data_IF_847281457265
#
_entry.id   IF_847281457265
#
_cell.length_a   1.000
_cell.length_b   1.000
_cell.length_c   1.000
_cell.angle_alpha   90.00
_cell.angle_beta   90.00
_cell.angle_gamma   90.00
#
_symmetry.space_group_name_H-M   'P 1'
#
loop_
_entity.id
_entity.type
_entity.pdbx_description
1 polymer ?
#
# COMPACT_ATOMS: atom_id res chain seq x y z
N UNK A 1 -20.51 -14.19 -17.08
CA UNK A 1 -18.67 -13.88 -16.82
C UNK A 1 -18.75 -12.95 -16.45
N UNK A 2 -18.36 -12.96 -14.77
CA UNK A 2 -17.89 -12.03 -14.07
C UNK A 2 -16.39 -11.42 -14.11
N UNK A 3 -16.13 -10.17 -14.54
CA UNK A 3 -15.25 -9.52 -14.37
C UNK A 3 -14.65 -8.96 -13.09
N UNK A 4 -13.93 -9.32 -12.10
CA UNK A 4 -13.93 -8.45 -10.84
C UNK A 4 -12.41 -7.90 -10.70
N UNK A 5 -12.84 -6.58 -10.55
CA UNK A 5 -11.22 -5.74 -10.11
C UNK A 5 -11.14 -5.23 -9.22
N UNK A 6 -9.82 -5.61 -8.05
CA UNK A 6 -9.62 -5.17 -7.09
C UNK A 6 -8.24 -4.10 -7.28
N UNK A 7 -8.89 -2.38 -6.33
CA UNK A 7 -8.07 -1.70 -6.72
C UNK A 7 -7.52 -1.45 -4.85
N UNK A 8 -6.52 -1.41 -5.05
CA UNK A 8 -5.51 -1.37 -3.43
C UNK A 8 -5.48 -0.16 -3.86
N UNK A 9 -6.33 0.70 -2.84
CA UNK A 9 -5.78 2.13 -2.46
C UNK A 9 -4.47 2.17 -1.91
N UNK A 10 -3.44 2.92 -1.83
CA UNK A 10 -1.78 3.21 -1.01
C UNK A 10 -1.69 4.53 -0.99
N UNK A 11 -0.93 5.15 0.21
CA UNK A 11 -0.30 5.89 -0.57
C UNK A 11 1.00 5.49 -0.52
N UNK A 12 1.68 5.54 -1.82
CA UNK A 12 3.00 5.26 -2.40
C UNK A 12 4.40 5.62 -1.51
N UNK A 13 4.01 6.94 -1.29
CA UNK A 13 5.69 7.14 -0.11
C UNK A 13 5.39 6.81 0.87
N UNK A 14 4.01 7.18 1.70
CA UNK A 14 4.43 6.33 3.08
C UNK A 14 4.52 4.85 3.31
N UNK A 15 3.32 4.35 2.77
CA UNK A 15 2.57 3.17 2.90
C UNK A 15 3.39 1.79 2.07
N UNK A 16 4.45 2.15 1.01
CA UNK A 16 4.93 1.55 0.13
C UNK A 16 6.58 1.38 0.22
N UNK A 17 6.85 3.05 -0.01
CA UNK A 17 8.35 3.28 0.44
C UNK A 17 8.95 4.03 1.51
N UNK A 18 8.00 3.86 2.50
CA UNK A 18 8.11 4.09 4.03
C UNK A 18 9.00 5.97 3.91
N UNK A 19 8.44 6.58 3.31
CA UNK A 19 9.55 7.90 3.24
C UNK A 19 8.77 9.21 4.01
N UNK A 20 8.75 8.80 5.41
CA UNK A 20 8.94 9.22 6.64
C UNK A 20 10.17 9.88 6.97
N UNK A 21 10.01 11.30 7.39
CA UNK A 21 11.14 12.06 8.12
C UNK A 21 12.05 11.54 9.37
N UNK A 22 13.23 11.33 9.45
CA UNK A 22 14.21 10.89 10.17
C UNK A 22 13.89 11.52 11.50
N UNK A 23 13.34 12.27 11.76
CA UNK A 23 12.74 12.93 12.83
C UNK A 23 12.07 11.84 14.11
N UNK A 24 12.79 11.77 15.31
CA UNK A 24 12.32 10.55 16.47
C UNK A 24 10.93 11.24 16.51
N UNK A 25 10.39 10.33 16.71
CA UNK A 25 8.95 10.75 16.93
C UNK A 25 8.67 10.02 18.14
N UNK A 26 7.65 10.87 19.22
CA UNK A 26 8.22 10.34 20.40
C UNK A 26 6.36 10.11 20.21
N UNK A 27 5.37 8.86 20.80
CA UNK A 27 4.67 8.54 20.39
C UNK A 27 3.69 8.08 22.01
N UNK A 28 2.85 9.21 22.60
CA UNK A 28 2.62 9.20 23.63
C UNK A 28 1.45 8.36 23.63
N UNK A 29 1.00 6.86 24.45
CA UNK A 29 -0.47 6.32 24.25
C UNK A 29 -1.49 7.16 25.33
N UNK A 30 -2.41 7.94 25.11
CA UNK A 30 -3.18 8.76 25.75
C UNK A 30 -3.96 7.78 27.11
N UNK A 31 -4.18 6.91 26.74
CA UNK A 31 -4.75 5.72 27.69
C UNK A 31 -3.54 5.51 28.71
N UNK A 32 -2.86 4.97 28.19
CA UNK A 32 -1.63 4.41 29.55
C UNK A 32 -0.38 5.37 30.16
N UNK A 33 -0.29 6.60 29.46
CA UNK A 33 0.68 6.97 29.41
C UNK A 33 1.83 6.45 28.83
N UNK A 34 2.05 5.12 28.40
CA UNK A 34 3.75 4.33 27.83
C UNK A 34 4.19 5.70 26.60
N UNK A 35 5.36 5.84 26.96
CA UNK A 35 6.11 6.69 25.96
C UNK A 35 7.21 5.77 25.03
N UNK A 36 6.28 5.43 23.91
CA UNK A 36 7.48 4.66 23.01
C UNK A 36 8.36 5.61 21.81
N UNK A 37 9.64 5.71 22.43
CA UNK A 37 10.22 6.68 21.73
C UNK A 37 10.50 5.36 19.83
N UNK A 38 9.89 5.81 18.81
CA UNK A 38 10.45 5.36 17.87
C UNK A 38 11.23 6.00 17.07
N UNK A 39 12.65 5.55 16.12
CA UNK A 39 13.23 6.04 15.57
C UNK A 39 12.76 5.36 14.30
N UNK A 40 11.76 6.01 13.26
CA UNK A 40 11.13 5.00 11.76
C UNK A 40 12.28 4.79 10.89
N UNK A 41 13.57 4.65 10.90
CA UNK A 41 14.54 4.20 10.66
C UNK A 41 14.89 2.98 10.56
N UNK A 42 14.40 2.84 12.18
CA UNK A 42 15.21 1.25 13.05
C UNK A 42 13.95 0.49 12.23
N UNK A 43 12.73 0.40 11.81
CA UNK A 43 11.45 -0.17 11.33
C UNK A 43 11.60 -0.02 10.02
N UNK A 44 12.17 0.53 9.47
CA UNK A 44 12.09 0.95 7.81
C UNK A 44 12.17 -0.60 6.89
N UNK A 45 13.20 -1.42 7.35
CA UNK A 45 13.33 -2.36 6.75
C UNK A 45 12.30 -3.35 6.87
N UNK A 46 11.87 -3.39 8.18
CA UNK A 46 11.06 -3.81 8.38
C UNK A 46 9.52 -4.11 8.20
N UNK A 47 9.09 -2.49 8.09
CA UNK A 47 7.90 -2.55 7.19
C UNK A 47 7.70 -2.61 5.64
N UNK A 48 8.68 -2.18 5.13
CA UNK A 48 8.67 -2.57 3.26
C UNK A 48 8.65 -4.11 3.14
N UNK A 49 10.09 -4.71 3.77
CA UNK A 49 9.57 -6.20 3.74
C UNK A 49 8.00 -7.08 4.05
N UNK A 50 7.43 -6.33 5.29
CA UNK A 50 6.18 -7.10 5.68
C UNK A 50 4.98 -6.60 4.62
N UNK A 51 5.36 -5.01 4.29
CA UNK A 51 3.49 -4.71 3.61
C UNK A 51 4.39 -5.16 1.88
N UNK A 52 5.55 -5.63 1.16
CA UNK A 52 5.74 -6.43 -0.07
C UNK A 52 5.29 -7.57 0.02
N UNK A 53 5.47 -7.89 1.00
CA UNK A 53 5.00 -9.46 1.37
C UNK A 53 3.71 -9.56 1.18
N UNK A 54 2.94 -9.19 1.97
CA UNK A 54 1.27 -9.06 2.15
C UNK A 54 0.71 -8.78 0.97
N UNK A 55 1.43 -7.58 -0.06
CA UNK A 55 0.95 -6.70 -1.34
C UNK A 55 0.98 -8.12 -2.50
N UNK A 56 2.04 -8.94 -2.19
CA UNK A 56 2.38 -10.22 -3.30
C UNK A 56 1.67 -10.90 -2.31
N UNK A 57 1.63 -11.39 -1.45
CA UNK A 57 0.17 -12.34 -1.49
C UNK A 57 -1.37 -12.35 -1.56
N UNK A 58 -1.76 -11.08 -1.78
CA UNK A 58 -3.02 -10.50 -2.46
C UNK A 58 -3.27 -11.05 -3.41
N UNK A 59 -1.76 -10.13 -4.63
CA UNK A 59 -1.47 -10.52 -5.61
C UNK A 59 -2.19 -11.90 -6.24
N UNK A 60 -1.38 -13.04 -5.22
CA UNK A 60 -1.22 -14.30 -5.58
C UNK A 60 -2.19 -14.77 -5.75
N UNK A 61 -3.46 -14.45 -4.54
CA UNK A 61 -4.56 -14.87 -4.25
C UNK A 61 -5.75 -14.28 -5.57
N UNK A 62 -5.03 -13.01 -5.95
CA UNK A 62 -5.93 -12.62 -7.21
C UNK A 62 -5.77 -13.34 -8.67
N UNK A 63 -4.54 -13.31 -8.81
CA UNK A 63 -4.69 -13.91 -9.85
C UNK A 63 -4.88 -15.70 -9.81
N UNK A 64 -5.13 -16.41 -9.00
CA UNK A 64 -5.64 -17.82 -8.15
C UNK A 64 -7.17 -17.65 -9.19
N UNK A 65 -7.72 -16.58 -8.51
CA UNK A 65 -9.61 -16.14 -8.98
C UNK A 65 -9.45 -15.25 -10.35
N UNK A 66 -8.72 -14.99 -10.94
CA UNK A 66 -8.79 -14.39 -12.17
C UNK A 66 -9.24 -12.84 -11.83
N UNK A 67 -9.11 -12.40 -10.70
CA UNK A 67 -9.24 -11.33 -10.01
C UNK A 67 -7.91 -10.12 -10.67
N UNK A 68 -8.43 -8.85 -11.80
CA UNK A 68 -7.50 -7.93 -11.62
C UNK A 68 -6.94 -7.68 -10.48
N UNK A 69 -5.64 -7.03 -10.36
CA UNK A 69 -5.52 -6.30 -9.05
C UNK A 69 -4.68 -5.36 -9.60
N UNK A 70 -4.50 -3.84 -8.99
CA UNK A 70 -4.20 -2.81 -9.06
C UNK A 70 -3.99 -2.36 -7.72
N UNK A 71 -2.42 -1.85 -7.70
CA UNK A 71 -2.12 -1.08 -6.69
C UNK A 71 -2.72 0.73 -7.31
N UNK A 72 -3.43 1.46 -6.65
CA UNK A 72 -3.93 2.79 -6.96
C UNK A 72 -2.88 3.77 -6.23
N UNK A 73 -2.37 4.97 -6.29
CA UNK A 73 -1.65 5.65 -5.68
C UNK A 73 -2.81 7.10 -5.23
N UNK A 74 -3.28 7.11 -3.66
CA UNK A 74 -4.25 7.63 -3.21
C UNK A 74 -3.59 9.50 -3.76
N UNK A 75 -2.55 9.78 -4.24
CA UNK A 75 -2.36 10.82 -4.93
C UNK A 75 -2.09 11.31 -6.63
N UNK A 76 -2.71 10.36 -7.08
CA UNK A 76 -3.30 10.02 -8.39
C UNK A 76 -4.78 10.46 -7.99
N UNK A 77 -5.02 10.95 -9.36
CA UNK A 77 -6.64 11.14 -9.86
C UNK A 77 -7.37 10.04 -10.01
N UNK A 78 -8.81 10.02 -9.66
CA UNK A 78 -9.69 8.85 -9.64
C UNK A 78 -9.50 8.76 -11.43
N UNK A 79 -9.28 9.76 -12.01
CA UNK A 79 -9.33 9.67 -13.52
C UNK A 79 -8.02 9.15 -14.59
N UNK A 80 -7.44 8.64 -13.76
CA UNK A 80 -5.78 8.24 -14.07
C UNK A 80 -6.05 7.11 -14.08
N UNK A 81 -6.42 6.57 -12.75
CA UNK A 81 -6.47 5.60 -12.21
C UNK A 81 -7.34 4.31 -12.88
N UNK A 82 -8.26 5.11 -13.29
CA UNK A 82 -9.39 4.69 -14.14
C UNK A 82 -9.09 4.01 -15.63
N UNK A 83 -8.65 5.10 -16.51
CA UNK A 83 -7.70 5.31 -17.63
C UNK A 83 -6.84 4.63 -18.12
N UNK A 84 -6.19 4.03 -17.24
CA UNK A 84 -5.01 2.97 -16.50
C UNK A 84 -5.64 1.47 -16.84
N UNK A 85 -6.27 1.56 -15.97
CA UNK A 85 -7.20 0.31 -15.73
C UNK A 85 -7.90 -0.18 -17.45
N UNK A 86 -8.88 1.21 -17.94
CA UNK A 86 -9.58 1.09 -19.13
C UNK A 86 -8.48 0.37 -20.29
N UNK A 87 -7.23 1.18 -20.32
CA UNK A 87 -6.60 0.61 -21.60
C UNK A 87 -5.63 -0.73 -21.31
N UNK A 88 -5.25 -0.85 -20.22
CA UNK A 88 -4.97 -2.54 -19.86
C UNK A 88 -6.23 -3.04 -20.56
N UNK A 89 -7.18 -3.23 -20.36
CA UNK A 89 -8.16 -4.01 -20.50
C UNK A 89 -8.44 -4.22 -21.86
N UNK A 90 -8.29 -2.79 -22.76
CA UNK A 90 -8.70 -3.05 -24.20
C UNK A 90 -7.41 -3.31 -24.96
N UNK A 91 -6.21 -4.16 -24.64
CA UNK A 91 -4.98 -5.02 -25.16
C UNK A 91 -5.29 -6.25 -24.51
N UNK A 92 -5.91 -6.77 -23.58
CA UNK A 92 -6.08 -8.19 -23.90
C UNK A 92 -7.67 -8.67 -24.63
#
# INVERSE_FOLDING_TARGET
>A
KHEILLIHVLDHATELRFEFDATPHHFIDMETGVEVKCTPHQFKQQYITRMQTQAHAIKEKCLGYKVDYIAADNAQSFNEVLAAFLIRRTKQ
#
